data_IF_701986297442
#
_entry.id   IF_701986297442
#
_cell.length_a   1.000
_cell.length_b   1.000
_cell.length_c   1.000
_cell.angle_alpha   90.00
_cell.angle_beta   90.00
_cell.angle_gamma   90.00
#
_symmetry.space_group_name_H-M   'P 1'
#
loop_
_entity.id
_entity.type
_entity.pdbx_description
1 polymer ?
#
# COMPACT_ATOMS: atom_id res chain seq x y z
N UNK A 1 -10.09 11.61 -24.75
CA UNK A 1 -10.44 10.77 -23.86
C UNK A 1 -8.91 11.28 -23.27
N UNK A 2 -9.43 11.69 -21.87
CA UNK A 2 -7.71 11.92 -20.79
C UNK A 2 -8.33 10.43 -19.94
N UNK A 3 -7.01 9.61 -20.56
CA UNK A 3 -6.65 8.28 -19.68
C UNK A 3 -6.37 8.26 -18.40
N UNK A 4 -7.61 7.81 -17.52
CA UNK A 4 -8.32 8.13 -15.90
C UNK A 4 -7.07 6.87 -15.18
N UNK A 5 -6.00 7.67 -14.63
CA UNK A 5 -6.05 6.34 -13.98
C UNK A 5 -5.72 6.99 -12.69
N UNK A 6 -6.01 5.97 -11.57
CA UNK A 6 -6.02 5.84 -9.86
C UNK A 6 -5.16 5.54 -9.07
N UNK A 7 -4.64 6.13 -8.54
CA UNK A 7 -4.01 5.24 -7.11
C UNK A 7 -4.43 5.67 -6.12
N UNK A 8 -5.13 4.52 -5.32
CA UNK A 8 -5.85 4.36 -4.00
C UNK A 8 -4.71 3.46 -3.00
N UNK A 9 -4.41 4.37 -1.70
CA UNK A 9 -3.62 3.64 -0.80
C UNK A 9 -4.68 3.36 0.66
N UNK A 10 -4.44 2.00 0.74
CA UNK A 10 -4.78 1.85 2.78
C UNK A 10 -4.01 1.16 3.32
N UNK A 11 -4.07 1.90 4.35
CA UNK A 11 -2.88 1.27 5.61
C UNK A 11 -4.40 0.32 6.79
N UNK A 12 -3.74 -0.42 7.45
CA UNK A 12 -4.32 -0.86 8.49
C UNK A 12 -3.67 -1.47 9.53
N UNK A 13 -4.02 -1.55 10.46
CA UNK A 13 -3.23 -2.42 11.79
C UNK A 13 -4.10 -3.56 12.45
N UNK A 14 -3.49 -4.80 12.37
CA UNK A 14 -4.78 -5.41 13.35
C UNK A 14 -3.45 -6.66 13.91
N UNK A 15 -4.03 -7.06 15.37
CA UNK A 15 -3.12 -7.78 16.04
C UNK A 15 -1.58 -8.35 16.03
N UNK A 16 -1.12 -6.66 15.89
CA UNK A 16 -0.03 -6.56 16.01
C UNK A 16 0.91 -6.28 14.77
N UNK A 17 -0.06 -6.56 13.41
CA UNK A 17 0.58 -6.49 12.06
C UNK A 17 0.08 -5.36 11.67
N UNK A 18 1.36 -4.42 10.89
CA UNK A 18 0.51 -3.37 10.20
C UNK A 18 1.08 -3.24 8.73
N UNK A 19 -0.40 -3.34 7.78
CA UNK A 19 -0.13 -3.62 6.05
C UNK A 19 -0.46 -2.14 5.75
N UNK A 20 0.18 -1.91 4.36
CA UNK A 20 0.07 -1.17 3.66
C UNK A 20 -0.62 -2.12 2.22
N UNK A 21 -1.80 -1.44 1.23
CA UNK A 21 -1.76 -1.63 0.55
C UNK A 21 -2.06 -0.81 -0.84
N UNK A 22 -1.48 -0.31 -1.84
CA UNK A 22 -1.49 0.19 -3.28
C UNK A 22 -2.23 -0.23 -4.21
N UNK A 23 -3.42 0.22 -4.36
CA UNK A 23 -4.67 -0.24 -6.05
C UNK A 23 -3.92 1.00 -6.76
N UNK A 24 -3.65 -0.34 -8.06
CA UNK A 24 -3.42 0.87 -9.17
C UNK A 24 -4.90 0.68 -10.18
N UNK A 25 -5.62 1.57 -10.47
CA UNK A 25 -6.57 1.67 -11.44
C UNK A 25 -6.16 2.03 -12.99
N UNK A 26 -7.08 0.78 -14.35
CA UNK A 26 -6.30 1.30 -15.77
C UNK A 26 -5.06 0.82 -16.15
N UNK A 27 -4.65 1.44 -16.77
CA UNK A 27 -3.57 0.97 -17.88
C UNK A 27 -2.36 1.89 -17.69
N UNK A 28 -2.05 1.70 -16.10
CA UNK A 28 -0.60 2.33 -15.15
C UNK A 28 0.31 1.58 -15.96
N UNK A 29 1.18 2.65 -16.18
CA UNK A 29 2.82 2.05 -16.63
C UNK A 29 3.01 1.43 -15.28
N UNK A 30 4.13 0.35 -16.04
CA UNK A 30 4.45 -0.20 -14.68
C UNK A 30 5.91 0.23 -13.96
N UNK A 31 6.40 0.94 -15.13
CA UNK A 31 7.68 1.84 -14.54
C UNK A 31 7.11 2.98 -13.66
N UNK A 32 6.34 3.11 -13.98
CA UNK A 32 5.76 4.16 -13.03
C UNK A 32 5.03 3.64 -11.44
N UNK A 33 4.62 2.69 -11.72
CA UNK A 33 3.79 1.95 -10.52
C UNK A 33 5.04 1.17 -9.50
N UNK A 34 6.50 0.81 -10.13
CA UNK A 34 7.15 0.12 -8.95
C UNK A 34 7.94 1.85 -8.42
N UNK A 35 8.02 2.34 -8.92
CA UNK A 35 8.58 4.13 -8.67
C UNK A 35 7.78 4.29 -7.50
N UNK A 36 6.06 4.45 -7.70
CA UNK A 36 5.40 4.91 -6.52
C UNK A 36 5.75 3.90 -5.36
N UNK A 37 5.61 2.58 -5.84
CA UNK A 37 5.69 1.26 -4.75
C UNK A 37 7.29 1.45 -3.95
N UNK A 38 8.08 1.75 -4.53
CA UNK A 38 9.80 2.27 -4.09
C UNK A 38 9.35 3.40 -3.08
N UNK A 39 8.81 4.32 -3.31
CA UNK A 39 8.64 5.58 -2.57
C UNK A 39 7.81 5.55 -1.03
N UNK A 40 7.57 4.05 -0.60
CA UNK A 40 7.21 3.72 0.72
C UNK A 40 8.49 3.52 1.79
N UNK A 41 8.59 4.14 2.71
CA UNK A 41 9.47 4.36 3.54
C UNK A 41 9.67 2.70 4.40
N UNK A 42 10.67 2.04 4.70
CA UNK A 42 11.17 1.15 5.20
C UNK A 42 9.96 -0.09 4.71
N UNK A 43 9.61 -0.18 3.53
CA UNK A 43 9.62 -1.32 2.53
C UNK A 43 10.27 -1.65 1.29
N UNK A 44 10.79 -2.55 1.81
CA UNK A 44 11.31 -3.19 0.20
C UNK A 44 11.39 -3.53 -0.75
N UNK A 45 11.23 -2.89 -2.36
CA UNK A 45 10.90 -3.47 -3.48
C UNK A 45 9.96 -5.11 -3.86
N UNK A 46 11.15 -5.90 -2.80
CA UNK A 46 11.09 -7.31 -2.92
C UNK A 46 9.84 -7.70 -2.07
N UNK A 47 9.54 -7.13 -1.20
CA UNK A 47 8.52 -7.00 0.13
C UNK A 47 6.78 -6.94 -0.48
N UNK A 48 6.82 -6.52 -1.64
CA UNK A 48 5.22 -6.19 -2.23
C UNK A 48 4.60 -7.38 -2.66
N UNK A 49 3.85 -8.13 -2.81
CA UNK A 49 3.33 -8.88 -2.89
C UNK A 49 1.76 -8.88 -3.60
N UNK A 50 1.53 -9.21 -4.76
CA UNK A 50 0.61 -9.27 -6.15
C UNK A 50 -0.58 -10.27 -5.39
N UNK A 51 -1.41 -9.43 -5.23
CA UNK A 51 -3.03 -9.51 -3.92
C UNK A 51 -4.20 -9.80 -5.26
N UNK A 52 -4.10 -10.85 -6.32
CA UNK A 52 -5.13 -10.62 -7.59
C UNK A 52 -6.87 -11.19 -6.71
N UNK A 53 -6.45 -11.84 -5.43
CA UNK A 53 -7.76 -11.93 -4.60
C UNK A 53 -8.13 -10.72 -3.86
N UNK A 54 -7.65 -10.13 -3.59
CA UNK A 54 -7.60 -8.59 -2.65
C UNK A 54 -6.96 -9.10 -1.55
N UNK A 55 -7.31 -8.12 -0.70
CA UNK A 55 -5.98 -8.11 0.74
C UNK A 55 -6.97 -7.01 1.42
N UNK A 56 -6.93 -7.30 3.29
CA UNK A 56 -7.56 -6.59 3.75
C UNK A 56 -8.92 -6.05 3.63
N UNK A 57 -9.73 -6.42 3.07
CA UNK A 57 -10.85 -6.02 2.87
C UNK A 57 -11.15 -5.12 1.54
N UNK A 58 -10.33 -5.15 0.88
CA UNK A 58 -9.99 -4.84 -0.31
C UNK A 58 -10.51 -5.64 -1.49
N UNK A 59 -11.44 -5.45 -2.12
CA UNK A 59 -11.99 -6.63 -3.37
C UNK A 59 -11.31 -5.62 -4.66
N UNK A 60 -10.43 -6.24 -5.29
CA UNK A 60 -9.66 -5.70 -6.77
C UNK A 60 -11.22 -5.89 -7.51
N UNK A 61 -11.47 -4.40 -8.02
CA UNK A 61 -12.60 -3.88 -9.47
C UNK A 61 -11.85 -4.29 -10.52
N UNK A 62 -12.27 -4.41 -11.57
CA UNK A 62 -12.25 -4.41 -12.71
C UNK A 62 -11.19 -3.14 -13.37
N UNK A 63 -10.16 -4.15 -14.08
CA UNK A 63 -8.87 -3.44 -14.29
C UNK A 63 -7.89 -2.42 -13.00
N UNK A 64 -8.08 -2.90 -11.96
CA UNK A 64 -7.66 -2.65 -10.84
C UNK A 64 -6.14 -4.11 -10.38
N UNK A 65 -4.82 -3.50 -9.64
CA UNK A 65 -3.91 -4.48 -9.51
C UNK A 65 -3.93 -3.87 -7.92
N UNK A 66 -3.94 -5.08 -7.30
CA UNK A 66 -3.42 -4.51 -5.84
C UNK A 66 -2.42 -5.34 -5.55
N UNK A 67 -1.23 -4.30 -4.72
CA UNK A 67 0.15 -4.66 -4.33
C UNK A 67 0.05 -4.57 -3.02
N UNK A 68 0.43 -5.56 -2.12
CA UNK A 68 0.23 -5.05 -0.50
C UNK A 68 1.89 -5.77 0.13
N UNK A 69 1.98 -5.09 1.00
CA UNK A 69 3.40 -5.22 2.17
C UNK A 69 3.21 -5.05 3.74
N UNK A 70 3.33 -5.78 4.43
CA UNK A 70 4.04 -5.10 5.77
C UNK A 70 4.88 -4.15 5.88
N UNK A 71 4.29 -3.41 6.73
CA UNK A 71 5.12 -2.51 7.53
C UNK A 71 5.78 -2.67 8.84
N UNK A 72 7.32 -2.51 8.60
CA UNK A 72 8.08 -3.59 9.57
C UNK A 72 7.86 -2.97 10.99
N UNK A 73 8.58 -3.69 12.12
CA UNK A 73 7.79 -3.09 13.26
C UNK A 73 8.72 -1.74 13.36
N UNK A 74 9.53 -1.88 13.24
CA UNK A 74 11.10 -0.39 13.49
C UNK A 74 10.29 0.60 12.76
N UNK A 75 9.40 0.74 11.66
CA UNK A 75 8.75 2.08 10.96
C UNK A 75 7.29 1.92 11.80
N UNK A 76 6.81 1.20 12.33
CA UNK A 76 5.31 0.63 13.11
C UNK A 76 5.68 2.11 13.98
N UNK A 77 7.01 1.64 14.99
CA UNK A 77 7.55 2.07 16.04
C UNK A 77 7.46 3.87 15.73
N UNK A 78 8.24 3.91 14.68
CA UNK A 78 9.01 5.28 14.28
C UNK A 78 7.64 6.27 14.03
N UNK A 79 6.63 5.81 13.13
CA UNK A 79 5.15 6.05 12.91
C UNK A 79 4.52 6.59 14.50
N UNK A 80 4.46 5.60 15.36
CA UNK A 80 3.92 5.46 16.51
C UNK A 80 4.89 6.98 17.62
N UNK A 81 5.89 6.89 17.38
CA UNK A 81 6.52 7.47 18.42
C UNK A 81 6.36 9.14 17.51
N UNK A 82 6.08 9.22 16.10
CA UNK A 82 6.01 11.03 15.56
C UNK A 82 4.83 11.12 15.73
N UNK A 83 3.94 10.42 15.97
CA UNK A 83 2.17 10.87 15.69
C UNK A 83 1.69 10.45 16.79
N UNK A 84 1.76 9.51 17.69
CA UNK A 84 0.95 8.53 17.99
C UNK A 84 0.96 9.40 19.92
N UNK A 85 0.60 10.32 20.28
CA UNK A 85 0.01 11.36 20.65
C UNK A 85 -0.84 12.80 20.12
N UNK A 86 -1.72 12.23 19.68
CA UNK A 86 -3.16 12.92 19.50
C UNK A 86 -3.94 12.11 20.33
N UNK A 87 -3.71 13.09 21.74
CA UNK A 87 -4.86 12.87 23.16
C UNK A 87 -6.58 12.14 22.51
N UNK A 88 -6.76 11.81 22.23
CA UNK A 88 -7.77 11.43 21.19
C UNK A 88 -8.72 10.09 21.89
#
# INVERSE_FOLDING_TARGET
MLDRYELSVLVRARDGDAYIAVVAEGFIDPEFLAVVLNCVPGVAAADWLPEPGGVMGIEPGFGQIVHSAIISPEYQAKIVDQYGDDGR
#
